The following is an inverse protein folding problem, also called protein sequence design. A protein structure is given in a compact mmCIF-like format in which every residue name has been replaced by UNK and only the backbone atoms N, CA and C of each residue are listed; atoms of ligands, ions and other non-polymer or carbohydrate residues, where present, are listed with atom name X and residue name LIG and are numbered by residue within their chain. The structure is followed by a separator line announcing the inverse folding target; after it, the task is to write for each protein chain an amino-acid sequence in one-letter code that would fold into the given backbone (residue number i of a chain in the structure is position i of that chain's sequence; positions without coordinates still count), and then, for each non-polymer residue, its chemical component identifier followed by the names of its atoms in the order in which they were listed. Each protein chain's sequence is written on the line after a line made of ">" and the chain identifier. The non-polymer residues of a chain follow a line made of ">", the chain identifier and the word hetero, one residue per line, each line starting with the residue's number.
data_IF_804810883507
#
_entry.id   IF_804810883507
#
_cell.length_a   1.000
_cell.length_b   1.000
_cell.length_c   1.000
_cell.angle_alpha   90.00
_cell.angle_beta   90.00
_cell.angle_gamma   90.00
#
_symmetry.space_group_name_H-M   'P 1'
#
loop_
_entity.id
_entity.type
_entity.pdbx_description
1 polymer ?
#
# COMPACT_ATOMS: atom_id res chain seq x y z
N UNK A 1 19.92 30.35 20.21
CA UNK A 1 21.17 30.01 20.67
C UNK A 1 21.74 29.52 19.00
N UNK A 2 23.11 29.90 19.22
CA UNK A 2 23.50 28.83 17.76
C UNK A 2 23.14 27.73 17.74
N UNK A 3 23.07 27.42 16.75
CA UNK A 3 23.28 25.66 16.21
C UNK A 3 24.66 25.00 15.71
N UNK A 4 25.00 24.53 17.19
CA UNK A 4 26.46 24.21 17.12
C UNK A 4 26.53 22.58 16.43
N UNK A 5 25.36 22.03 15.69
CA UNK A 5 25.44 20.77 15.07
C UNK A 5 26.56 20.57 14.73
N UNK A 6 27.36 21.29 13.20
CA UNK A 6 27.84 20.92 12.61
C UNK A 6 29.38 21.17 13.25
N UNK A 7 29.88 22.22 14.30
CA UNK A 7 30.86 22.23 15.38
C UNK A 7 30.85 20.65 16.31
N UNK A 8 29.65 20.26 16.88
CA UNK A 8 29.74 18.90 16.85
C UNK A 8 30.00 17.68 16.29
N UNK A 9 29.80 17.84 15.11
CA UNK A 9 29.52 16.46 13.97
C UNK A 9 30.37 17.38 12.80
N UNK A 10 31.46 17.23 12.77
CA UNK A 10 32.13 18.11 11.51
C UNK A 10 31.61 17.31 10.44
N UNK A 11 31.32 18.05 8.91
CA UNK A 11 31.35 17.28 7.98
C UNK A 11 32.50 16.65 7.43
N UNK A 12 31.70 15.71 6.64
CA UNK A 12 32.82 14.68 5.78
C UNK A 12 33.03 14.82 4.80
N UNK A 13 32.58 15.86 4.04
CA UNK A 13 32.89 16.30 2.35
C UNK A 13 33.18 17.85 2.06
N UNK A 14 33.55 18.00 1.05
CA UNK A 14 34.14 19.40 0.71
C UNK A 14 32.87 20.12 0.40
N UNK A 15 31.96 19.39 -0.29
CA UNK A 15 30.46 19.99 -0.60
C UNK A 15 29.38 19.75 0.25
N UNK A 16 29.44 20.32 1.21
CA UNK A 16 28.68 19.79 2.67
C UNK A 16 26.93 21.21 2.92
N UNK A 17 26.84 20.29 4.10
CA UNK A 17 25.51 20.81 4.71
C UNK A 17 26.52 22.28 5.16
N UNK A 18 25.65 23.38 5.00
CA UNK A 18 25.64 24.84 5.92
C UNK A 18 25.15 24.72 7.14
N UNK A 19 25.39 25.68 8.13
CA UNK A 19 24.38 25.58 9.75
C UNK A 19 22.99 26.48 9.25
N UNK A 20 22.85 27.03 8.29
CA UNK A 20 21.30 27.36 8.05
C UNK A 20 20.72 26.17 7.52
N UNK A 21 21.59 25.39 6.73
CA UNK A 21 20.60 24.19 6.26
C UNK A 21 20.55 22.76 7.31
N UNK A 22 21.20 23.11 8.48
CA UNK A 22 21.03 22.39 9.72
C UNK A 22 19.79 22.91 10.61
N UNK A 23 19.65 24.28 10.37
CA UNK A 23 18.64 25.11 11.07
C UNK A 23 17.37 25.06 10.87
N UNK A 24 17.23 24.42 9.05
CA UNK A 24 16.47 24.07 8.27
C UNK A 24 15.36 22.65 8.85
N UNK A 25 16.63 21.65 8.95
CA UNK A 25 16.43 20.11 9.28
C UNK A 25 15.88 20.04 10.62
N UNK A 26 16.46 20.71 11.34
CA UNK A 26 15.59 20.87 12.60
C UNK A 26 14.25 21.32 12.80
N UNK A 27 14.45 22.43 12.45
CA UNK A 27 12.54 23.01 12.13
C UNK A 27 11.68 21.56 11.49
N UNK A 28 12.26 21.03 10.51
CA UNK A 28 11.73 19.86 9.64
C UNK A 28 11.17 18.56 10.57
N UNK A 29 12.55 18.24 11.15
CA UNK A 29 12.13 16.97 12.89
C UNK A 29 11.37 17.49 13.51
N UNK A 30 11.69 18.97 13.92
CA UNK A 30 10.63 19.49 14.73
C UNK A 30 8.75 19.41 14.38
N UNK A 31 8.60 19.68 13.05
CA UNK A 31 6.90 19.47 12.61
C UNK A 31 6.90 18.09 12.22
N UNK A 32 7.83 17.02 12.19
CA UNK A 32 7.50 15.55 12.26
C UNK A 32 7.53 15.09 13.69
N UNK A 33 8.25 15.39 14.48
CA UNK A 33 7.65 14.70 15.70
C UNK A 33 6.80 14.94 16.11
N UNK A 34 6.37 16.75 16.21
CA UNK A 34 4.55 17.32 16.92
C UNK A 34 3.78 16.75 16.05
N UNK A 35 4.07 16.21 14.76
CA UNK A 35 3.23 15.81 13.63
C UNK A 35 2.52 14.34 14.41
N UNK A 36 3.82 13.53 14.57
CA UNK A 36 3.51 12.35 15.34
C UNK A 36 2.75 12.07 16.70
N UNK A 37 3.14 13.53 17.51
CA UNK A 37 2.78 13.35 18.89
C UNK A 37 1.10 13.50 18.85
N UNK A 38 0.79 14.49 17.49
CA UNK A 38 -0.84 14.46 17.50
C UNK A 38 -1.58 13.15 16.74
N UNK A 39 -0.67 12.73 15.84
CA UNK A 39 -1.45 11.43 15.62
C UNK A 39 -1.39 10.45 16.51
N UNK A 40 -0.46 9.95 17.32
CA UNK A 40 -0.24 9.23 18.43
C UNK A 40 -1.84 9.99 19.23
N UNK A 41 -1.61 11.36 19.79
CA UNK A 41 -2.87 11.67 20.72
C UNK A 41 -4.56 11.48 20.32
N UNK A 42 -4.45 11.38 18.86
CA UNK A 42 -5.49 11.16 18.17
C UNK A 42 -5.87 9.75 17.80
N UNK A 43 -4.87 8.85 18.07
CA UNK A 43 -4.89 7.03 17.86
C UNK A 43 -5.26 6.66 19.28
N UNK A 44 -5.30 7.52 20.30
CA UNK A 44 -6.05 7.50 21.46
C UNK A 44 -7.17 7.32 21.74
N UNK A 45 -7.81 8.39 20.83
CA UNK A 45 -9.57 8.64 20.35
C UNK A 45 -9.62 7.72 19.64
N UNK A 46 -9.13 7.06 19.10
CA UNK A 46 -9.87 6.18 18.02
C UNK A 46 -10.45 4.72 18.54
N UNK A 47 -11.52 4.11 17.94
CA UNK A 47 -11.90 2.99 18.46
C UNK A 47 -10.36 1.54 17.94
N UNK A 48 -10.30 0.79 18.77
CA UNK A 48 -9.16 -0.42 18.23
C UNK A 48 -9.18 -0.89 16.68
N UNK A 49 -10.13 -1.37 16.39
CA UNK A 49 -10.50 -1.91 15.37
C UNK A 49 -10.18 -1.11 14.19
N UNK A 50 -9.97 0.15 13.87
CA UNK A 50 -9.81 0.64 12.81
C UNK A 50 -8.76 2.03 12.89
N UNK A 51 -8.04 1.50 13.81
CA UNK A 51 -6.25 2.22 13.75
C UNK A 51 -5.62 1.70 12.78
N UNK A 52 -5.52 0.97 11.88
CA UNK A 52 -4.84 0.50 10.64
C UNK A 52 -3.78 1.79 9.87
N UNK A 53 -4.26 2.41 9.18
CA UNK A 53 -4.18 3.80 8.63
C UNK A 53 -3.30 4.64 9.71
N UNK A 54 -3.59 4.80 11.01
CA UNK A 54 -2.89 5.07 12.09
C UNK A 54 -1.75 4.80 12.53
N UNK A 55 -1.73 3.50 12.23
CA UNK A 55 -0.42 2.62 12.24
C UNK A 55 0.71 3.06 11.69
N UNK A 56 -0.06 3.38 10.33
CA UNK A 56 0.63 3.30 8.91
C UNK A 56 1.45 4.98 9.13
N UNK A 57 0.21 5.93 9.35
CA UNK A 57 1.30 6.94 9.98
C UNK A 57 2.30 7.20 10.60
N UNK A 58 2.32 6.48 11.78
CA UNK A 58 2.59 6.95 13.11
C UNK A 58 4.02 6.31 12.68
N UNK A 59 4.40 5.03 12.19
CA UNK A 59 5.80 4.74 11.43
C UNK A 59 6.36 5.53 10.84
N UNK A 60 5.24 5.99 9.74
CA UNK A 60 6.21 7.26 8.89
C UNK A 60 6.41 8.24 9.35
N UNK A 61 5.93 9.36 10.17
CA UNK A 61 6.33 10.34 10.99
C UNK A 61 7.54 9.65 11.80
N UNK A 62 7.42 8.87 12.84
CA UNK A 62 8.60 8.35 13.84
C UNK A 62 9.97 8.13 12.34
N UNK A 63 9.93 7.48 11.93
CA UNK A 63 10.98 7.18 10.53
C UNK A 63 11.30 8.54 10.16
N UNK A 64 10.51 9.21 10.12
CA UNK A 64 11.22 10.94 9.17
C UNK A 64 11.71 11.91 10.37
N UNK A 65 10.66 11.75 11.83
CA UNK A 65 11.65 12.16 12.87
C UNK A 65 12.89 11.72 12.86
N UNK A 66 13.22 10.33 12.80
CA UNK A 66 14.44 10.09 13.29
C UNK A 66 15.78 10.25 12.44
N UNK A 67 15.17 9.79 11.02
CA UNK A 67 15.92 10.87 9.86
C UNK A 67 16.39 11.90 9.93
N UNK A 68 15.60 12.56 10.08
CA UNK A 68 15.65 14.52 10.48
C UNK A 68 16.36 14.81 11.54
N UNK A 69 16.23 14.35 12.47
CA UNK A 69 17.16 14.23 13.63
C UNK A 69 18.72 13.87 13.20
N UNK A 70 18.96 12.48 12.19
CA UNK A 70 20.19 12.39 11.98
C UNK A 70 20.80 13.53 11.21
N UNK A 71 20.11 13.88 9.92
CA UNK A 71 20.33 14.18 8.92
C UNK A 71 20.84 16.86 9.91
N UNK A 72 20.00 16.14 10.56
CA UNK A 72 20.01 17.46 11.41
C UNK A 72 21.52 17.49 12.21
N UNK A 73 21.75 16.90 12.92
CA UNK A 73 23.38 16.83 13.42
C UNK A 73 24.01 16.33 12.78
N UNK A 74 24.28 16.52 11.27
CA UNK A 74 25.02 16.24 9.99
C UNK A 74 25.69 14.08 10.30
N UNK A 75 24.83 14.05 10.87
CA UNK A 75 25.06 12.34 10.84
C UNK A 75 23.82 11.44 9.91
N UNK A 76 24.83 10.73 9.16
CA UNK A 76 24.24 9.48 8.05
C UNK A 76 24.45 10.44 6.49
N UNK A 77 25.16 10.53 6.22
CA UNK A 77 25.92 10.90 5.24
C UNK A 77 27.14 10.21 4.96
N UNK A 78 27.71 10.01 3.21
CA UNK A 78 29.08 9.53 3.15
C UNK A 78 29.77 10.88 1.94
N UNK A 79 30.77 10.47 2.30
CA UNK A 79 31.41 11.64 0.75
C UNK A 79 31.57 10.76 -0.25
N UNK A 80 31.06 11.55 -1.54
CA UNK A 80 31.17 10.77 -2.79
C UNK A 80 31.70 11.56 -4.04
N UNK A 81 32.87 11.19 -4.41
CA UNK A 81 33.64 12.36 -5.87
C UNK A 81 32.73 13.05 -6.51
N UNK A 82 32.32 13.97 -6.95
CA UNK A 82 31.81 14.91 -7.58
C UNK A 82 32.16 14.52 -9.33
N UNK A 83 30.98 14.45 -10.20
CA UNK A 83 31.59 14.18 -11.96
C UNK A 83 31.51 15.59 -12.61
N UNK A 84 30.36 16.64 -12.25
CA UNK A 84 30.30 17.78 -12.72
C UNK A 84 30.32 18.70 -12.06
N UNK A 85 31.66 19.12 -11.46
CA UNK A 85 31.64 20.04 -9.96
C UNK A 85 32.63 20.64 -9.97
N UNK A 86 34.06 19.93 -11.01
CA UNK A 86 35.02 19.85 -10.72
C UNK A 86 36.05 18.98 -9.71
N UNK A 87 36.91 19.37 -8.88
CA UNK A 87 37.28 18.59 -8.21
C UNK A 87 36.93 18.79 -6.59
N UNK A 88 36.33 17.49 -5.88
CA UNK A 88 36.04 17.35 -4.41
C UNK A 88 35.02 16.47 -4.21
N UNK A 89 34.82 16.18 -3.06
CA UNK A 89 33.36 14.96 -2.33
C UNK A 89 31.93 15.94 -2.21
N UNK A 90 31.46 14.97 -2.43
CA UNK A 90 29.84 15.80 -2.23
C UNK A 90 29.07 14.83 -1.07
N UNK A 91 28.82 15.75 -0.15
CA UNK A 91 28.04 15.10 1.33
C UNK A 91 26.71 14.20 0.66
N UNK A 92 26.39 13.03 0.75
CA UNK A 92 25.35 12.06 0.36
C UNK A 92 24.73 11.45 1.25
N UNK A 93 23.55 11.58 1.81
CA UNK A 93 22.65 11.28 2.92
C UNK A 93 21.83 10.08 2.95
N UNK A 94 22.95 8.88 2.68
CA UNK A 94 22.28 7.48 2.79
C UNK A 94 20.92 7.72 3.94
N UNK A 95 20.66 8.28 4.97
CA UNK A 95 19.71 7.60 6.09
C UNK A 95 18.23 8.71 5.20
N UNK A 96 18.37 9.55 3.96
CA UNK A 96 17.62 9.96 3.53
C UNK A 96 16.70 8.73 2.66
N UNK A 97 17.69 8.18 2.00
CA UNK A 97 16.99 7.06 1.12
C UNK A 97 16.93 5.23 2.17
N UNK A 98 17.27 5.41 3.60
CA UNK A 98 16.42 4.44 4.42
C UNK A 98 15.43 4.88 4.89
N UNK A 99 15.19 6.26 5.22
CA UNK A 99 13.53 7.00 5.31
C UNK A 99 12.69 6.75 4.04
N UNK A 100 12.95 6.98 3.35
CA UNK A 100 12.26 6.39 1.59
C UNK A 100 12.30 5.38 1.34
N UNK A 101 12.98 4.01 2.01
CA UNK A 101 13.07 2.73 1.59
C UNK A 101 11.78 1.95 2.81
N UNK A 102 11.12 2.92 3.84
CA UNK A 102 10.27 2.60 4.89
C UNK A 102 9.06 3.55 3.96
N UNK A 103 9.63 4.70 4.36
CA UNK A 103 8.23 5.32 3.95
C UNK A 103 7.54 5.46 3.18
N UNK A 104 7.74 5.30 2.03
CA UNK A 104 7.36 5.30 0.14
C UNK A 104 6.89 3.97 0.52
N UNK A 105 6.67 2.71 0.26
CA UNK A 105 5.93 1.73 1.15
C UNK A 105 4.95 1.98 1.49
N UNK A 106 5.00 2.23 2.76
CA UNK A 106 3.86 2.44 3.55
C UNK A 106 2.75 3.57 3.14
N UNK A 107 3.90 4.93 2.69
CA UNK A 107 2.98 5.57 2.25
C UNK A 107 1.39 5.21 1.08
N UNK A 108 2.34 4.53 -0.10
CA UNK A 108 1.33 4.00 -1.24
C UNK A 108 0.79 2.56 -0.43
N UNK A 109 1.15 1.86 0.57
CA UNK A 109 0.13 0.51 1.10
C UNK A 109 -0.81 1.31 1.47
N UNK A 110 -0.73 2.29 2.45
CA UNK A 110 -2.32 3.01 2.83
C UNK A 110 -2.97 3.90 1.76
N UNK A 111 -2.62 3.95 0.70
CA UNK A 111 -3.25 4.62 -0.21
C UNK A 111 -3.87 3.04 -1.16
N UNK A 112 -2.74 2.41 -1.49
CA UNK A 112 -3.48 1.45 -2.25
C UNK A 112 -4.58 0.06 -1.81
N UNK A 113 -4.90 0.68 -0.03
CA UNK A 113 -5.47 -0.57 0.81
C UNK A 113 -6.72 0.53 0.69
N UNK A 114 -6.60 1.72 0.55
CA UNK A 114 -8.00 2.69 0.68
C UNK A 114 -8.44 2.60 -0.94
N UNK A 115 -7.89 2.15 -1.99
CA UNK A 115 -8.90 1.51 -3.03
C UNK A 115 -9.69 0.65 -3.24
N UNK A 116 -8.96 -0.55 -2.25
CA UNK A 116 -8.93 -2.23 -2.68
C UNK A 116 -8.29 -2.29 -3.79
N UNK A 117 -7.62 -2.70 -3.81
CA UNK A 117 -6.45 -3.35 -4.82
C UNK A 117 -6.54 -4.40 -4.29
N UNK A 118 -6.47 -5.29 -5.47
CA UNK A 118 -5.90 -6.63 -5.45
C UNK A 118 -4.35 -7.20 -4.69
N UNK A 119 -4.26 -7.98 -3.60
CA UNK A 119 -3.14 -7.93 -3.26
C UNK A 119 -1.67 -7.91 -4.39
N UNK A 120 -2.06 -8.63 -4.96
CA UNK A 120 -0.94 -8.50 -6.26
C UNK A 120 -0.61 -7.51 -6.44
N UNK A 121 -1.27 -6.35 -7.10
CA UNK A 121 -1.16 -5.18 -7.45
C UNK A 121 -0.31 -4.13 -6.48
N UNK A 122 -1.03 -4.55 -5.30
CA UNK A 122 -0.78 -3.96 -4.02
C UNK A 122 1.29 -4.31 -3.85
N UNK A 123 1.48 -5.52 -4.11
CA UNK A 123 2.77 -6.04 -3.79
C UNK A 123 3.77 -5.55 -4.56
N UNK A 124 3.04 -5.50 -5.68
CA UNK A 124 4.23 -5.63 -7.05
C UNK A 124 4.66 -3.83 -6.96
N UNK A 125 3.55 -2.80 -6.77
CA UNK A 125 3.97 -1.57 -6.65
C UNK A 125 4.77 -1.13 -5.27
N UNK A 126 4.39 -2.03 -4.10
CA UNK A 126 5.58 -2.27 -2.84
C UNK A 126 7.10 -2.25 -3.32
N UNK A 127 7.41 -3.11 -4.07
CA UNK A 127 8.28 -3.58 -4.63
C UNK A 127 9.34 -2.46 -5.83
N UNK A 128 7.99 -2.17 -6.55
CA UNK A 128 8.05 -1.12 -7.01
C UNK A 128 9.44 0.36 -6.77
N UNK A 129 8.23 0.84 -5.90
CA UNK A 129 8.86 1.66 -4.42
C UNK A 129 10.08 1.28 -4.23
N UNK A 130 10.36 0.02 -3.62
CA UNK A 130 11.48 -0.44 -3.17
C UNK A 130 12.45 -0.07 -4.21
N UNK A 131 12.67 -0.41 -5.39
CA UNK A 131 13.37 -0.21 -6.55
C UNK A 131 13.45 1.04 -6.85
N UNK A 132 12.72 1.42 -6.58
CA UNK A 132 12.75 3.69 -6.94
C UNK A 132 13.88 3.70 -6.09
N UNK A 133 13.65 3.86 -4.73
CA UNK A 133 14.48 3.99 -3.98
C UNK A 133 15.98 3.31 -3.64
N UNK A 134 16.38 2.35 -4.08
CA UNK A 134 17.16 1.65 -3.81
C UNK A 134 18.34 1.82 -4.95
N UNK A 135 17.72 2.05 -6.44
CA UNK A 135 17.98 2.54 -7.71
C UNK A 135 18.80 3.72 -7.54
N UNK A 136 17.79 4.77 -6.64
CA UNK A 136 18.33 6.06 -6.59
C UNK A 136 19.56 6.44 -5.37
N UNK A 137 19.67 5.86 -4.40
CA UNK A 137 20.95 5.55 -3.41
C UNK A 137 21.71 4.65 -4.49
N UNK A 138 22.08 3.76 -4.52
CA UNK A 138 22.95 2.98 -5.57
C UNK A 138 23.64 4.39 -6.75
N UNK A 139 22.28 4.69 -7.44
CA UNK A 139 23.28 5.87 -8.70
C UNK A 139 23.60 6.79 -7.73
N UNK A 140 23.10 7.58 -6.57
CA UNK A 140 23.85 8.48 -5.28
C UNK A 140 25.20 8.26 -5.25
N UNK A 141 25.57 6.93 -4.77
CA UNK A 141 27.01 6.32 -4.33
C UNK A 141 27.97 6.15 -5.68
N UNK A 142 27.53 5.80 -7.16
CA UNK A 142 28.20 5.91 -7.72
C UNK A 142 29.07 7.71 -8.39
N UNK A 143 30.48 7.28 -8.13
CA UNK A 143 30.57 8.59 -8.62
C UNK A 143 30.70 8.46 -10.63
N UNK A 144 30.91 8.19 -11.24
CA UNK A 144 30.93 7.77 -13.08
C UNK A 144 29.41 8.03 -13.58
N UNK A 145 29.29 8.30 -14.74
CA UNK A 145 27.97 8.59 -15.25
C UNK A 145 27.29 6.95 -15.75
N UNK A 146 27.81 6.26 -15.08
CA UNK A 146 27.04 4.76 -14.92
C UNK A 146 25.69 5.35 -14.02
N UNK A 147 25.90 6.18 -12.58
CA UNK A 147 24.79 6.55 -11.89
C UNK A 147 23.28 6.66 -13.08
N UNK A 148 23.54 7.24 -14.18
CA UNK A 148 22.06 7.59 -15.19
C UNK A 148 21.65 6.48 -15.22
N UNK A 149 21.94 5.14 -15.59
CA UNK A 149 22.00 3.79 -15.77
C UNK A 149 20.41 3.65 -14.35
N UNK A 150 20.85 3.99 -13.29
CA UNK A 150 20.09 3.54 -11.66
C UNK A 150 18.86 4.78 -12.31
N UNK A 151 19.17 5.72 -12.50
CA UNK A 151 18.23 6.87 -12.49
C UNK A 151 17.08 6.28 -13.62
N UNK A 152 17.69 5.54 -14.94
CA UNK A 152 16.54 5.34 -15.38
C UNK A 152 15.92 4.00 -15.07
N UNK A 153 16.53 3.24 -14.38
CA UNK A 153 15.39 2.12 -13.48
C UNK A 153 14.36 2.70 -12.37
N UNK A 154 15.10 3.68 -11.88
CA UNK A 154 14.29 4.49 -10.94
C UNK A 154 13.00 5.10 -11.70
N UNK A 155 13.87 5.76 -12.91
CA UNK A 155 12.76 6.25 -13.69
C UNK A 155 11.26 5.37 -13.91
N UNK A 156 11.81 4.15 -14.33
CA UNK A 156 10.57 2.92 -15.02
C UNK A 156 10.01 2.70 -13.80
N UNK A 157 10.89 2.34 -12.38
CA UNK A 157 9.54 2.06 -11.36
C UNK A 157 8.74 3.24 -10.99
N UNK A 158 8.87 4.26 -11.15
CA UNK A 158 8.13 5.42 -10.90
C UNK A 158 6.66 5.44 -12.15
N UNK A 159 7.12 5.34 -13.40
CA UNK A 159 6.32 5.11 -14.52
C UNK A 159 5.45 3.67 -14.02
N UNK A 160 5.91 2.60 -13.26
CA UNK A 160 5.15 1.69 -13.25
C UNK A 160 3.96 1.83 -12.00
N UNK A 161 4.59 3.04 -10.55
CA UNK A 161 4.32 3.51 -9.88
C UNK A 161 2.65 4.37 -10.23
N UNK A 162 3.19 4.69 -11.20
CA UNK A 162 2.05 5.86 -11.61
C UNK A 162 0.98 5.31 -12.55
N UNK A 163 1.02 4.19 -13.24
CA UNK A 163 0.22 2.96 -13.61
C UNK A 163 -0.36 2.93 -12.91
N UNK A 164 -0.15 1.96 -11.66
CA UNK A 164 -1.05 1.82 -10.62
C UNK A 164 -1.84 2.74 -9.85
N UNK A 165 -1.50 3.83 -9.54
CA UNK A 165 -2.09 5.15 -9.06
C UNK A 165 -3.00 5.54 -10.14
N UNK A 166 -2.66 5.85 -11.24
CA UNK A 166 -3.38 6.87 -12.55
C UNK A 166 -4.21 6.12 -13.31
N UNK A 167 -4.16 4.80 -13.68
CA UNK A 167 -4.88 4.07 -14.58
C UNK A 167 -5.87 2.84 -14.14
N UNK A 168 -4.94 1.88 -12.77
CA UNK A 168 -5.16 1.06 -12.74
C UNK A 168 -6.61 1.03 -11.47
N UNK A 169 -6.03 2.07 -11.03
CA UNK A 169 -6.65 2.35 -9.35
C UNK A 169 -8.12 3.25 -10.11
N UNK A 170 -8.34 3.79 -10.97
CA UNK A 170 -9.50 4.50 -11.63
C UNK A 170 -10.14 3.28 -12.16
N UNK A 171 -9.77 2.10 -12.59
CA UNK A 171 -10.65 0.94 -12.61
C UNK A 171 -11.28 0.15 -12.03
N UNK A 172 -10.73 -0.16 -10.98
CA UNK A 172 -10.81 -1.07 -9.52
C UNK A 172 -11.58 -0.27 -8.68
N UNK A 173 -13.02 0.20 -8.76
CA UNK A 173 -13.79 0.69 -7.94
C UNK A 173 -14.25 -0.33 -6.71
N UNK A 174 -13.84 -1.09 -5.68
CA UNK A 174 -14.39 -1.97 -5.16
C UNK A 174 -14.53 -1.32 -3.83
N UNK A 175 -15.79 -1.58 -3.46
CA UNK A 175 -16.70 -1.21 -2.16
C UNK A 175 -16.32 -0.10 -2.11
N UNK A 176 -17.00 1.00 -1.96
CA UNK A 176 -17.49 2.23 -1.33
C UNK A 176 -18.74 2.97 -1.52
N UNK A 177 -19.73 1.63 -0.83
CA UNK A 177 -21.52 1.73 -1.17
C UNK A 177 -22.32 1.55 -2.35
N UNK A 178 -22.23 1.38 -3.16
CA UNK A 178 -23.60 1.06 -3.89
C UNK A 178 -23.77 -0.33 -4.03
N UNK A 179 -25.00 -0.97 -3.23
CA UNK A 179 -25.84 -1.76 -3.32
C UNK A 179 -27.06 -1.60 -2.87
N UNK A 180 -27.58 -0.21 -2.75
CA UNK A 180 -28.73 0.53 -2.02
C UNK A 180 -29.55 1.10 -3.47
N UNK A 181 -30.64 -0.15 -4.49
CA UNK A 181 -31.21 0.37 -5.35
C UNK A 181 -32.45 1.22 -4.37
N UNK A 182 -31.82 2.58 -4.35
CA UNK A 182 -33.30 3.27 -4.85
C UNK A 182 -33.84 4.06 -5.92
N UNK A 183 -34.84 4.60 -6.49
CA UNK A 183 -35.08 4.98 -7.97
C UNK A 183 -34.42 6.10 -8.14
N UNK A 184 -34.47 6.49 -9.51
CA UNK A 184 -33.65 8.18 -10.22
C UNK A 184 -34.72 9.02 -9.97
N UNK A 185 -34.40 9.72 -8.70
CA UNK A 185 -35.41 10.77 -8.13
C UNK A 185 -34.69 12.10 -8.04
N UNK A 186 -33.68 11.94 -6.53
CA UNK A 186 -32.82 13.37 -6.09
C UNK A 186 -31.46 13.08 -6.56
N UNK A 187 -30.95 14.15 -6.51
CA UNK A 187 -29.62 14.35 -6.96
C UNK A 187 -28.98 15.31 -6.37
N UNK A 188 -29.67 15.71 -4.93
CA UNK A 188 -29.11 17.09 -4.22
C UNK A 188 -27.96 16.18 -2.75
N UNK A 189 -28.51 15.45 -2.55
CA UNK A 189 -27.90 14.66 -1.57
C UNK A 189 -26.77 13.94 -1.84
N UNK A 190 -25.23 14.24 -1.59
CA UNK A 190 -24.12 13.76 -2.07
C UNK A 190 -23.98 12.23 -1.12
N UNK A 191 -23.45 11.04 -2.19
CA UNK A 191 -23.70 10.62 -0.92
C UNK A 191 -22.48 9.91 -0.43
N UNK A 192 -22.50 8.74 0.72
CA UNK A 192 -20.57 9.13 1.51
C UNK A 192 -20.05 8.16 0.80
N UNK A 193 -20.41 7.29 -0.50
CA UNK A 193 -19.66 7.02 -1.59
C UNK A 193 -18.96 7.56 -2.23
N UNK A 194 -19.20 8.84 -2.68
CA UNK A 194 -18.68 9.52 -3.68
C UNK A 194 -17.99 10.80 -2.86
N UNK A 195 -18.07 10.78 -1.51
CA UNK A 195 -17.28 11.56 -0.65
C UNK A 195 -15.45 10.77 -0.66
N UNK A 196 -15.43 9.09 -0.23
CA UNK A 196 -14.84 8.47 -0.46
C UNK A 196 -13.83 8.23 -1.75
N UNK A 197 -14.43 7.77 -2.61
CA UNK A 197 -14.54 8.08 -4.48
C UNK A 197 -13.40 9.23 -4.86
N UNK A 198 -14.06 10.62 -4.27
CA UNK A 198 -13.88 11.76 -4.72
C UNK A 198 -12.38 12.11 -3.65
N UNK A 199 -11.97 11.53 -2.41
CA UNK A 199 -11.32 12.04 -1.89
C UNK A 199 -9.85 10.96 -2.24
N UNK A 200 -10.20 9.70 -2.48
CA UNK A 200 -9.29 9.10 -2.58
C UNK A 200 -8.30 9.40 -3.96
N UNK A 201 -9.34 10.11 -5.26
CA UNK A 201 -8.76 9.96 -6.76
C UNK A 201 -7.59 11.35 -6.82
N UNK A 202 -8.00 11.91 -5.27
CA UNK A 202 -7.12 13.72 -5.13
C UNK A 202 -5.97 13.24 -4.24
N UNK A 203 -6.25 11.97 -3.51
CA UNK A 203 -4.79 11.40 -2.69
C UNK A 203 -3.73 10.82 -3.85
N UNK A 204 -4.54 10.26 -4.95
CA UNK A 204 -3.58 9.72 -6.02
C UNK A 204 -2.56 10.11 -6.80
N UNK A 205 -3.39 11.50 -7.61
CA UNK A 205 -3.11 12.69 -7.62
C UNK A 205 -2.32 13.56 -7.20
N UNK A 206 -2.37 13.65 -5.76
CA UNK A 206 -1.40 14.50 -5.01
C UNK A 206 -0.19 14.02 -4.78
N UNK A 207 -0.26 12.63 -4.34
CA UNK A 207 1.47 11.78 -4.13
C UNK A 207 1.83 11.64 -5.78
N UNK A 208 0.89 11.68 -6.94
CA UNK A 208 1.82 11.12 -7.77
C UNK A 208 2.67 12.71 -8.00
N UNK A 209 2.10 13.51 -8.33
CA UNK A 209 2.94 14.52 -8.58
C UNK A 209 3.83 14.99 -7.81
N UNK A 210 3.97 14.97 -6.53
CA UNK A 210 5.17 14.91 -5.23
C UNK A 210 6.11 13.84 -5.63
N UNK A 211 5.70 12.68 -6.02
CA UNK A 211 6.29 11.58 -6.77
C UNK A 211 7.56 12.48 -8.20
N UNK A 212 6.76 13.07 -8.99
CA UNK A 212 7.75 13.33 -10.01
C UNK A 212 8.87 14.58 -9.51
N UNK A 213 8.72 15.06 -8.62
CA UNK A 213 9.47 16.20 -8.21
C UNK A 213 10.77 15.91 -7.43
N UNK A 214 10.80 14.28 -6.42
CA UNK A 214 11.71 13.76 -6.00
C UNK A 214 12.76 13.60 -7.12
N UNK A 215 12.97 12.43 -8.25
CA UNK A 215 13.63 12.58 -9.48
C UNK A 215 14.53 13.69 -10.23
N UNK A 216 13.14 14.90 -9.94
CA UNK A 216 13.93 15.82 -10.84
C UNK A 216 14.87 16.24 -9.51
N UNK A 217 14.41 16.51 -8.37
CA UNK A 217 15.47 16.99 -7.54
C UNK A 217 16.77 16.46 -7.11
N UNK A 218 17.10 14.78 -7.54
CA UNK A 218 17.91 13.89 -7.53
C UNK A 218 18.77 14.17 -9.36
N UNK A 219 18.46 14.45 -10.21
CA UNK A 219 18.37 15.22 -11.46
C UNK A 219 19.48 16.35 -11.17
N UNK A 220 19.16 16.88 -10.28
CA UNK A 220 19.59 18.45 -10.32
C UNK A 220 20.95 18.03 -8.73
N UNK A 221 20.58 17.40 -8.06
CA UNK A 221 21.28 17.14 -6.87
C UNK A 221 22.37 16.29 -6.67
N UNK A 222 22.25 14.83 -6.63
CA UNK A 222 23.24 13.83 -6.86
C UNK A 222 23.44 13.28 -8.14
N UNK A 223 22.71 13.18 -9.04
CA UNK A 223 23.13 13.28 -10.42
C UNK A 223 24.20 13.80 -11.30
N UNK A 224 23.25 14.98 -11.02
CA UNK A 224 24.00 16.87 -12.11
C UNK A 224 25.15 17.05 -11.02
N UNK A 225 25.04 16.85 -10.23
CA UNK A 225 25.94 17.94 -9.37
C UNK A 225 25.57 19.81 -9.37
N UNK A 226 24.51 20.27 -9.60
CA UNK A 226 24.50 21.46 -10.09
C UNK A 226 23.71 22.18 -8.67
N UNK A 227 23.21 21.78 -8.04
CA UNK A 227 22.51 22.34 -6.76
C UNK A 227 23.27 21.94 -5.34
N UNK A 228 23.37 22.63 -4.20
CA UNK A 228 24.42 22.70 -3.04
C UNK A 228 23.59 21.62 -2.56
N UNK A 229 24.47 20.92 -1.36
CA UNK A 229 23.57 20.03 -0.21
C UNK A 229 22.45 20.63 0.89
N UNK A 230 22.73 22.41 0.67
CA UNK A 230 21.86 22.76 1.87
C UNK A 230 20.37 23.41 0.91
N UNK A 231 20.85 23.32 -0.52
CA UNK A 231 19.83 23.41 -1.34
C UNK A 231 18.78 22.07 -1.51
N UNK A 232 19.86 21.51 -1.66
CA UNK A 232 18.75 19.81 -1.83
C UNK A 232 18.42 19.60 -0.56
N UNK A 233 18.49 19.94 0.84
CA UNK A 233 18.09 19.25 2.38
C UNK A 233 16.82 20.16 2.00
N UNK A 234 16.65 21.45 2.13
CA UNK A 234 15.34 22.54 1.68
C UNK A 234 14.60 22.09 0.33
N UNK A 235 14.79 21.41 -0.45
CA UNK A 235 13.72 21.09 -1.36
C UNK A 235 13.24 19.18 -1.30
N UNK A 236 13.90 18.35 -0.60
CA UNK A 236 13.76 16.98 0.00
C UNK A 236 12.46 17.63 1.11
N UNK A 237 13.39 18.26 2.27
CA UNK A 237 12.81 18.58 3.42
C UNK A 237 11.08 19.40 3.12
N UNK A 238 10.58 20.31 2.37
CA UNK A 238 9.74 20.93 1.66
C UNK A 238 8.76 19.35 1.02
N UNK A 239 9.36 18.87 0.30
CA UNK A 239 8.60 17.65 -0.31
C UNK A 239 8.24 16.60 0.73
N UNK A 240 8.83 16.56 1.56
CA UNK A 240 8.80 15.41 3.11
C UNK A 240 7.93 15.90 3.99
N UNK A 241 7.69 17.56 4.34
CA UNK A 241 6.83 17.70 4.85
C UNK A 241 5.21 17.73 4.20
N UNK A 242 4.97 17.38 2.92
CA UNK A 242 3.99 17.75 2.03
C UNK A 242 3.80 16.36 1.82
N UNK A 243 4.20 15.43 1.58
CA UNK A 243 4.17 13.35 1.70
C UNK A 243 3.71 13.10 2.81
N UNK A 244 4.61 13.45 3.69
CA UNK A 244 4.82 12.86 5.41
C UNK A 244 3.16 13.42 6.09
N UNK A 245 3.68 14.49 6.96
CA UNK A 245 2.38 15.35 7.64
C UNK A 245 1.18 15.64 6.68
N UNK A 246 1.97 16.59 5.81
CA UNK A 246 0.38 17.21 5.14
C UNK A 246 -0.30 16.06 4.92
N UNK A 247 -0.24 15.54 3.88
CA UNK A 247 -0.34 14.28 3.04
C UNK A 247 -1.21 13.09 4.29
N UNK A 248 -0.63 13.24 5.09
CA UNK A 248 -0.81 11.71 6.55
C UNK A 248 -1.64 12.27 7.11
N UNK A 249 -1.89 13.81 7.60
CA UNK A 249 -3.30 14.47 8.26
C UNK A 249 -4.53 14.49 7.28
N UNK A 250 -4.49 15.11 6.37
CA UNK A 250 -5.04 15.11 5.33
C UNK A 250 -5.85 13.90 4.91
N UNK A 251 -5.12 12.53 4.61
CA UNK A 251 -5.26 11.24 4.33
C UNK A 251 -6.08 10.70 5.61
N UNK A 252 -6.10 10.65 6.62
CA UNK A 252 -6.35 10.23 7.71
C UNK A 252 -8.03 10.91 8.42
N UNK A 253 -7.98 12.77 8.08
CA UNK A 253 -9.19 12.88 7.76
C UNK A 253 -10.27 12.45 7.03
N UNK A 254 -10.04 12.24 5.93
CA UNK A 254 -10.83 12.22 4.59
C UNK A 254 -11.14 10.39 5.07
N UNK A 255 -10.45 9.67 5.56
CA UNK A 255 -10.77 8.40 6.43
C UNK A 255 -11.73 8.29 7.60
N UNK A 256 -12.03 8.99 8.29
CA UNK A 256 -12.72 8.99 9.67
C UNK A 256 -13.97 8.83 9.48
N UNK A 257 -14.80 8.98 8.20
CA UNK A 257 -16.20 9.10 7.73
C UNK A 257 -16.07 7.86 6.81
N UNK A 258 -15.56 6.92 6.48
CA UNK A 258 -15.25 5.30 5.68
C UNK A 258 -15.52 4.50 6.45
N UNK A 259 -16.49 3.38 6.57
CA UNK A 259 -16.64 2.41 7.41
C UNK A 259 -15.24 1.84 7.23
N UNK A 260 -14.16 0.97 8.33
CA UNK A 260 -13.12 -0.05 7.70
C UNK A 260 -12.86 -1.44 7.29
N UNK A 261 -14.42 -1.69 7.57
CA UNK A 261 -14.96 -2.99 7.69
C UNK A 261 -15.18 -3.23 6.30
N UNK A 262 -15.57 -2.08 5.27
CA UNK A 262 -15.63 -2.28 3.81
C UNK A 262 -14.27 -2.31 2.99
N UNK A 263 -13.02 -2.29 3.52
CA UNK A 263 -11.87 -2.76 3.39
C UNK A 263 -11.17 -3.93 2.97
N UNK A 264 -12.30 -4.98 2.70
CA UNK A 264 -12.21 -6.36 2.54
C UNK A 264 -11.04 -6.93 3.86
N UNK A 265 -10.37 -6.21 5.01
CA UNK A 265 -9.80 -6.72 5.64
C UNK A 265 -10.57 -6.76 7.07
N UNK A 266 -10.73 -8.20 7.15
CA UNK A 266 -10.99 -8.96 8.40
C UNK A 266 -9.32 -8.87 8.92
N UNK A 267 -8.87 -7.99 9.71
CA UNK A 267 -7.23 -7.38 9.89
C UNK A 267 -7.39 -8.56 11.30
N UNK A 268 -6.86 -10.25 10.36
CA UNK A 268 -6.38 -11.19 11.64
C UNK A 268 -7.74 -11.50 12.44
N UNK A 269 -7.88 -13.03 12.33
CA UNK A 269 -9.08 -13.61 13.13
C UNK A 269 -8.57 -12.53 14.78
N UNK A 270 -10.27 -12.44 15.77
CA UNK A 270 -10.71 -12.35 16.59
C UNK A 270 -10.24 -13.67 17.33
N UNK A 271 -9.08 -13.69 17.77
CA UNK A 271 -8.63 -15.10 19.05
C UNK A 271 -9.36 -14.71 20.23
N UNK A 272 -10.80 -14.49 20.25
CA UNK A 272 -11.50 -14.06 21.07
C UNK A 272 -11.15 -15.82 22.22
N UNK A 273 -10.14 -16.10 23.03
CA UNK A 273 -9.97 -16.91 23.61
C UNK A 273 -11.03 -17.57 24.97
N UNK A 274 -12.22 -17.20 24.39
CA UNK A 274 -13.71 -17.50 25.18
C UNK A 274 -14.30 -19.00 24.78
N UNK A 275 -13.60 -19.30 23.39
CA UNK A 275 -14.12 -20.89 23.22
C UNK A 275 -14.16 -21.92 24.51
N UNK A 276 -14.99 -21.76 25.17
CA UNK A 276 -16.01 -22.95 25.84
C UNK A 276 -15.74 -23.83 25.20
N UNK A 277 -15.45 -25.15 26.54
CA UNK A 277 -15.33 -26.44 25.79
C UNK A 277 -16.15 -27.29 25.21
N UNK A 278 -16.90 -27.25 24.25
CA UNK A 278 -18.13 -27.78 23.58
C UNK A 278 -18.46 -27.37 22.72
N UNK A 279 -19.15 -28.20 21.30
CA UNK A 279 -18.41 -29.40 21.02
C UNK A 279 -18.19 -29.71 19.35
N UNK A 280 -18.17 -30.88 19.25
CA UNK A 280 -18.24 -31.63 17.36
C UNK A 280 -18.64 -30.95 16.45
N UNK A 281 -17.53 -30.79 15.81
CA UNK A 281 -17.56 -30.79 14.24
C UNK A 281 -19.17 -31.67 13.76
N UNK A 282 -19.49 -31.21 12.34
CA UNK A 282 -20.54 -32.03 11.53
C UNK A 282 -20.05 -31.04 10.05
N UNK A 283 -19.95 -31.75 9.26
CA UNK A 283 -20.16 -31.06 7.86
C UNK A 283 -21.00 -32.34 7.05
N UNK A 284 -21.61 -31.93 6.13
CA UNK A 284 -21.95 -32.67 4.82
C UNK A 284 -23.28 -33.22 4.68
N UNK A 285 -24.31 -32.81 4.57
CA UNK A 285 -25.51 -33.34 3.72
C UNK A 285 -26.50 -32.37 3.61
N UNK A 286 -26.52 -31.99 2.26
CA UNK A 286 -27.43 -32.59 1.54
C UNK A 286 -29.03 -32.45 1.42
N UNK A 287 -29.69 -32.13 1.40
CA UNK A 287 -31.07 -31.89 1.68
C UNK A 287 -32.70 -32.92 1.50
N UNK A 288 -33.66 -33.26 2.37
CA UNK A 288 -34.51 -33.60 1.94
C UNK A 288 -35.76 -32.97 2.31
N UNK A 289 -37.03 -32.80 1.71
CA UNK A 289 -38.03 -32.16 1.94
C UNK A 289 -38.81 -32.02 3.01
N UNK A 290 -39.56 -31.11 2.84
CA UNK A 290 -40.27 -31.04 4.54
C UNK A 290 -41.53 -32.00 4.87
N UNK A 291 -40.91 -32.54 5.51
CA UNK A 291 -42.16 -33.76 6.21
C UNK A 291 -43.93 -33.39 7.23
N UNK A 292 -44.77 -33.25 6.82
CA UNK A 292 -46.18 -32.68 7.51
C UNK A 292 -46.01 -33.60 8.66
N UNK A 293 -46.43 -32.79 9.67
CA UNK A 293 -46.97 -33.44 11.29
C UNK A 293 -48.09 -34.32 10.99
N UNK A 294 -48.71 -35.06 11.10
CA UNK A 294 -49.85 -35.77 11.71
C UNK A 294 -49.84 -36.94 12.87
N UNK A 295 -50.69 -36.88 13.48
CA UNK A 295 -50.71 -37.72 14.80
C UNK A 295 -51.58 -38.99 14.24
N UNK A 296 -51.44 -40.54 14.91
CA UNK A 296 -52.15 -41.50 14.32
C UNK A 296 -52.97 -42.18 15.35
N UNK A 297 -53.97 -42.65 15.17
CA UNK A 297 -55.08 -43.65 16.12
C UNK A 297 -55.71 -44.47 15.13
N UNK A 298 -55.62 -45.69 15.98
CA UNK A 298 -56.61 -46.68 15.43
C UNK A 298 -56.53 -47.69 14.09
N UNK A 299 -56.26 -48.86 14.42
CA UNK A 299 -57.12 -50.35 14.25
C UNK A 299 -56.26 -50.87 12.33
N UNK A 300 -56.32 -52.00 12.47
CA UNK A 300 -56.95 -52.22 11.22
C UNK A 300 -57.50 -53.89 11.75
N UNK A 301 -57.27 -55.20 10.66
CA UNK A 301 -56.97 -55.54 9.91
C UNK A 301 -58.18 -55.57 8.78
N UNK A 302 -57.84 -56.43 7.50
CA UNK A 302 -58.55 -57.01 6.37
C UNK A 302 -57.91 -57.73 5.40
N UNK A 303 -58.24 -58.97 5.05
CA UNK A 303 -57.60 -59.48 3.81
C UNK A 303 -58.56 -59.88 2.75
N UNK A 304 -58.10 -59.76 1.65
CA UNK A 304 -58.93 -59.90 0.36
C UNK A 304 -58.05 -59.59 -0.95
N UNK A 305 -58.98 -60.51 -1.86
CA UNK A 305 -57.70 -61.11 -3.22
C UNK A 305 -58.42 -59.98 -4.27
N UNK A 306 -57.85 -59.87 -5.79
CA UNK A 306 -57.67 -61.10 -6.64
C UNK A 306 -56.59 -60.88 -7.49
N UNK A 307 -55.81 -61.45 -7.86
CA UNK A 307 -55.21 -61.97 -9.68
C UNK A 307 -54.48 -60.52 -10.36
N UNK A 308 -53.42 -60.88 -10.54
CA UNK A 308 -52.47 -61.39 -11.39
C UNK A 308 -52.40 -61.47 -13.09
N UNK A 309 -51.80 -61.36 -14.36
CA UNK A 309 -50.44 -61.62 -14.23
C UNK A 309 -49.91 -61.17 -15.17
N UNK A 310 -48.38 -61.25 -16.07
CA UNK A 310 -48.20 -61.08 -17.04
C UNK A 310 -47.31 -59.70 -17.92
N UNK A 311 -46.43 -59.33 -18.61
CA UNK A 311 -44.96 -60.51 -19.06
C UNK A 311 -44.26 -59.36 -19.53
N UNK A 312 -43.02 -59.36 -20.06
CA UNK A 312 -41.93 -59.32 -20.69
C UNK A 312 -40.28 -58.44 -20.14
N UNK A 313 -39.16 -58.80 -20.07
CA UNK A 313 -38.37 -59.34 -20.98
C UNK A 313 -37.92 -58.55 -21.89
N UNK A 314 -37.03 -58.01 -22.86
CA UNK A 314 -35.67 -58.56 -22.30
C UNK A 314 -34.13 -58.72 -23.00
N UNK A 315 -32.86 -58.71 -22.23
CA UNK A 315 -31.32 -58.37 -22.76
C UNK A 315 -31.12 -57.90 -24.34
N UNK A 316 -30.67 -57.07 -24.90
CA UNK A 316 -29.22 -57.11 -24.83
C UNK A 316 -28.56 -56.73 -26.28
N UNK A 317 -27.17 -56.82 -26.58
CA UNK A 317 -25.86 -56.76 -25.28
C UNK A 317 -24.38 -56.14 -26.41
N UNK A 318 -23.82 -54.93 -25.52
CA UNK A 318 -22.27 -55.22 -25.87
C UNK A 318 -21.68 -55.21 -27.30
N UNK A 319 -20.57 -54.55 -27.18
CA UNK A 319 -19.42 -53.51 -28.05
C UNK A 319 -17.89 -54.64 -28.90
N UNK A 320 -17.16 -54.01 -29.67
CA UNK A 320 -16.15 -52.67 -28.78
C UNK A 320 -15.54 -51.99 -29.86
N UNK A 321 -14.47 -50.99 -29.55
CA UNK A 321 -13.18 -50.59 -31.16
C UNK A 321 -13.33 -49.52 -31.81
N UNK A 322 -12.37 -48.53 -31.59
CA UNK A 322 -11.06 -49.12 -31.57
C UNK A 322 -10.48 -47.16 -32.10
N UNK A 323 -9.02 -47.40 -31.54
CA UNK A 323 -8.37 -45.92 -31.71
C UNK A 323 -7.19 -45.67 -32.67
N UNK A 324 -6.95 -44.07 -32.98
CA UNK A 324 -5.60 -43.51 -33.76
C UNK A 324 -4.90 -42.61 -32.83
N UNK A 325 -3.94 -42.29 -33.47
CA UNK A 325 -2.70 -41.14 -32.81
C UNK A 325 -1.95 -40.85 -34.62
N UNK A 326 -0.94 -39.71 -34.72
CA UNK A 326 0.13 -39.13 -33.89
C UNK A 326 0.90 -38.11 -34.62
N UNK A 327 1.33 -37.60 -33.92
CA UNK A 327 3.06 -36.63 -33.98
C UNK A 327 3.24 -36.21 -35.60
N UNK A 328 3.75 -35.23 -35.99
CA UNK A 328 5.26 -34.16 -35.57
C UNK A 328 5.21 -33.07 -36.54
N UNK A 329 5.85 -31.95 -35.85
CA UNK A 329 6.81 -31.22 -35.66
C UNK A 329 7.73 -30.18 -36.42
N UNK A 330 8.70 -29.53 -36.26
CA UNK A 330 9.99 -28.73 -36.49
C UNK A 330 9.75 -27.38 -37.07
N UNK A 331 10.19 -26.17 -36.66
CA UNK A 331 11.75 -24.92 -37.55
C UNK A 331 11.17 -24.16 -38.32
N UNK A 332 10.80 -22.92 -37.89
CA UNK A 332 11.85 -21.94 -38.68
C UNK A 332 12.80 -21.13 -37.72
#
# INVERSE_FOLDING_TARGET
>A
MSNDALDSNPPNADYHLSNHGSDWLWAVFALFGLSLLAVIGWTFATRRGTRLFHQIAIVVLLTGAISYFSMASDLGATPVPVEFRGNGTRQIWFVRYIQWFITLPLLLLGLLLAIGLPLSDILTTLFMAIVLVVTGLVGALVPSTYKWGYYVFGLVALFYIWYVLLWHGHRTTFAAGDRTTFAAGDRTTFAPGDRARSGHRLSAYYLSFLLMLYPIAWACSEGGNVISVTSEMIWYGILDLLAGPVFLFWFLFKLRGVDHSTFGSQSGKYTDSNMAPGATTTAQRAGAGPASTANGVGAGPANGATTSPVMGAGSGTYPPSAAHGAQDALAV
#
